data_IF_372654055797
#
_entry.id   IF_372654055797
#
_cell.length_a   1.000
_cell.length_b   1.000
_cell.length_c   1.000
_cell.angle_alpha   90.00
_cell.angle_beta   90.00
_cell.angle_gamma   90.00
#
_symmetry.space_group_name_H-M   'P 1'
#
loop_
_entity.id
_entity.type
_entity.pdbx_description
1 polymer ?
#
# COMPACT_ATOMS: atom_id res chain seq x y z
N UNK A 1 -16.76 -16.35 -26.27
CA UNK A 1 -17.79 -15.21 -25.81
C UNK A 1 -16.44 -13.89 -25.51
N UNK A 2 -17.19 -12.86 -25.32
CA UNK A 2 -16.10 -12.14 -25.06
C UNK A 2 -15.77 -11.86 -23.76
N UNK A 3 -14.79 -11.97 -23.69
CA UNK A 3 -14.04 -11.76 -22.44
C UNK A 3 -14.24 -11.01 -21.45
N UNK A 4 -14.35 -9.62 -22.08
CA UNK A 4 -15.13 -8.10 -21.10
C UNK A 4 -16.49 -7.76 -21.21
N UNK A 5 -16.72 -8.55 -21.45
CA UNK A 5 -18.69 -8.41 -21.96
C UNK A 5 -18.76 -8.30 -20.49
N UNK A 6 -20.10 -7.27 -20.07
CA UNK A 6 -20.84 -6.98 -18.67
C UNK A 6 -21.25 -8.23 -17.88
N UNK A 7 -20.80 -8.05 -16.76
CA UNK A 7 -22.02 -9.23 -15.96
C UNK A 7 -22.91 -8.52 -15.38
N UNK A 8 -24.32 -8.76 -15.42
CA UNK A 8 -25.45 -7.92 -14.85
C UNK A 8 -24.75 -6.30 -14.65
N UNK A 9 -24.67 -5.96 -15.79
CA UNK A 9 -24.67 -4.37 -16.62
C UNK A 9 -23.27 -3.89 -16.42
N UNK A 10 -22.16 -4.66 -15.35
CA UNK A 10 -21.16 -4.41 -14.59
C UNK A 10 -20.06 -4.96 -15.39
N UNK A 11 -19.70 -3.48 -15.73
CA UNK A 11 -18.31 -3.74 -17.05
C UNK A 11 -17.26 -4.47 -15.96
N UNK A 12 -16.07 -4.09 -16.93
CA UNK A 12 -14.29 -4.64 -15.92
C UNK A 12 -14.45 -3.32 -15.03
N UNK A 13 -14.38 -1.86 -15.78
CA UNK A 13 -14.01 -0.74 -15.31
C UNK A 13 -14.81 -0.23 -13.85
N UNK A 14 -16.23 -0.79 -14.54
CA UNK A 14 -16.59 -0.17 -13.05
C UNK A 14 -16.82 -1.54 -12.04
N UNK A 15 -16.52 -2.49 -12.11
CA UNK A 15 -16.37 -3.67 -11.09
C UNK A 15 -14.93 -3.15 -10.06
N UNK A 16 -14.16 -2.54 -11.22
CA UNK A 16 -12.65 -2.07 -10.21
C UNK A 16 -12.69 -1.00 -9.88
N UNK A 17 -13.85 0.32 -9.53
CA UNK A 17 -14.54 1.50 -9.43
C UNK A 17 -14.98 0.84 -7.94
N UNK A 18 -15.92 -0.25 -7.96
CA UNK A 18 -16.63 -0.98 -6.81
C UNK A 18 -15.34 -1.45 -6.29
N UNK A 19 -14.55 -2.08 -6.32
CA UNK A 19 -13.54 -2.84 -5.52
C UNK A 19 -13.04 -1.75 -5.05
N UNK A 20 -12.86 -0.87 -5.92
CA UNK A 20 -11.46 0.67 -4.91
C UNK A 20 -12.62 1.47 -4.03
N UNK A 21 -13.88 1.10 -3.95
CA UNK A 21 -14.98 1.97 -3.04
C UNK A 21 -14.56 1.12 -1.81
N UNK A 22 -14.71 -0.70 -1.59
CA UNK A 22 -15.09 -1.08 -0.95
C UNK A 22 -13.69 -1.36 0.01
N UNK A 23 -12.56 -0.96 -0.78
CA UNK A 23 -10.80 -0.92 -0.22
C UNK A 23 -11.63 -0.81 1.03
N UNK A 24 -11.05 -2.36 2.32
CA UNK A 24 -11.03 -2.12 4.12
C UNK A 24 -12.01 -2.06 4.33
N UNK A 25 -13.35 -2.36 3.88
CA UNK A 25 -14.63 -3.12 4.35
C UNK A 25 -14.71 -3.86 4.24
N UNK A 26 -14.06 -4.96 4.03
CA UNK A 26 -14.31 -6.73 3.55
C UNK A 26 -15.20 -7.48 4.97
N UNK A 27 -14.75 -6.74 6.01
CA UNK A 27 -15.41 -7.38 7.22
C UNK A 27 -16.89 -6.33 7.93
N UNK A 28 -17.24 -5.34 6.76
CA UNK A 28 -18.37 -4.67 7.16
C UNK A 28 -19.43 -5.09 6.51
N UNK A 29 -20.06 -5.96 6.52
CA UNK A 29 -21.13 -6.23 5.63
C UNK A 29 -22.19 -4.93 5.44
N UNK A 30 -22.35 -4.51 6.55
CA UNK A 30 -23.52 -3.32 6.11
C UNK A 30 -23.14 -2.29 5.50
N UNK A 31 -21.78 -1.70 5.89
CA UNK A 31 -20.80 -0.50 4.80
C UNK A 31 -20.22 -1.09 3.64
N UNK A 32 -20.41 -2.25 3.54
CA UNK A 32 -20.32 -2.75 2.08
C UNK A 32 -21.75 -3.00 1.20
N UNK A 33 -22.82 -2.94 1.81
CA UNK A 33 -24.20 -3.00 1.42
C UNK A 33 -24.59 -1.57 1.18
N UNK A 34 -23.81 -0.40 2.11
CA UNK A 34 -24.43 1.00 2.11
C UNK A 34 -23.51 1.38 0.97
N UNK A 35 -22.38 1.28 0.90
CA UNK A 35 -20.99 1.93 -0.50
C UNK A 35 -22.37 1.22 -1.99
N UNK A 36 -22.40 -0.16 -2.13
CA UNK A 36 -23.02 -0.54 -3.11
C UNK A 36 -24.13 0.32 -3.43
N UNK A 37 -24.79 0.99 -2.45
CA UNK A 37 -26.32 1.88 -2.75
C UNK A 37 -25.79 2.94 -2.80
N UNK A 38 -24.81 3.36 -2.40
CA UNK A 38 -24.24 5.07 -2.71
C UNK A 38 -23.40 5.06 -4.46
N UNK A 39 -23.16 3.37 -5.11
CA UNK A 39 -22.98 3.58 -5.98
C UNK A 39 -24.03 3.09 -6.88
N UNK A 40 -24.77 2.77 -6.49
CA UNK A 40 -26.23 2.49 -7.44
C UNK A 40 -26.12 1.20 -7.87
N UNK A 41 -25.08 0.72 -7.62
CA UNK A 41 -25.62 -0.90 -7.48
C UNK A 41 -26.18 -1.46 -6.58
N UNK A 42 -27.09 -2.54 -6.70
CA UNK A 42 -27.44 -3.57 -6.09
C UNK A 42 -26.60 -4.73 -5.77
N UNK A 43 -26.18 -5.40 -4.11
CA UNK A 43 -25.87 -6.41 -3.78
C UNK A 43 -25.73 -7.65 -4.38
N UNK A 44 -26.97 -7.98 -5.09
CA UNK A 44 -26.83 -9.41 -5.51
C UNK A 44 -26.25 -9.37 -7.43
N UNK A 45 -26.52 -7.93 -7.95
CA UNK A 45 -25.83 -7.47 -8.91
C UNK A 45 -24.26 -7.38 -8.92
N UNK A 46 -23.67 -6.86 -8.00
CA UNK A 46 -22.17 -7.11 -7.70
C UNK A 46 -21.85 -8.29 -7.19
N UNK A 47 -22.30 -9.44 -6.34
CA UNK A 47 -22.19 -10.69 -5.92
C UNK A 47 -22.09 -11.55 -7.49
N UNK A 48 -23.10 -11.36 -8.21
CA UNK A 48 -22.96 -11.76 -9.44
C UNK A 48 -21.76 -11.35 -10.48
N UNK A 49 -21.67 -10.07 -10.64
CA UNK A 49 -20.77 -9.86 -11.15
C UNK A 49 -19.18 -10.20 -10.47
N UNK A 50 -18.84 -10.16 -9.30
CA UNK A 50 -17.60 -10.81 -8.62
C UNK A 50 -17.44 -12.53 -8.81
N UNK A 51 -18.55 -13.35 -8.86
CA UNK A 51 -18.42 -14.50 -9.74
C UNK A 51 -18.04 -14.87 -10.55
N UNK A 52 -18.49 -13.74 -11.40
CA UNK A 52 -17.98 -14.50 -12.81
C UNK A 52 -17.07 -13.58 -13.63
N UNK A 53 -16.63 -12.29 -12.76
CA UNK A 53 -15.03 -11.76 -13.33
C UNK A 53 -14.46 -12.81 -12.15
N UNK A 54 -14.31 -13.56 -11.34
CA UNK A 54 -13.87 -14.48 -10.73
C UNK A 54 -13.43 -15.26 -11.88
N UNK A 55 -14.49 -16.03 -11.99
CA UNK A 55 -14.83 -16.90 -12.70
C UNK A 55 -13.47 -17.42 -14.28
N UNK A 56 -13.83 -15.72 -14.98
CA UNK A 56 -12.90 -15.55 -16.05
C UNK A 56 -11.75 -15.10 -15.83
N UNK A 57 -11.26 -15.17 -14.50
CA UNK A 57 -9.57 -14.60 -13.68
C UNK A 57 -9.44 -16.15 -13.65
N UNK A 58 -9.86 -16.82 -13.24
CA UNK A 58 -9.57 -18.65 -13.00
C UNK A 58 -9.72 -19.14 -14.49
N UNK A 59 -10.11 -19.35 -15.61
CA UNK A 59 -10.16 -19.84 -16.54
C UNK A 59 -8.49 -19.40 -17.34
N UNK A 60 -7.92 -20.63 -17.58
CA UNK A 60 -6.80 -20.28 -17.93
C UNK A 60 -6.57 -19.67 -19.67
N UNK A 61 -7.66 -19.51 -20.32
CA UNK A 61 -7.70 -19.13 -21.56
C UNK A 61 -7.94 -17.75 -21.50
N UNK A 62 -8.48 -17.01 -20.96
CA UNK A 62 -8.79 -15.55 -20.59
C UNK A 62 -7.87 -14.83 -19.17
N UNK A 63 -7.39 -15.83 -18.18
CA UNK A 63 -6.88 -14.90 -16.78
C UNK A 63 -5.72 -14.34 -17.53
N UNK A 64 -4.91 -14.24 -18.41
CA UNK A 64 -3.85 -13.05 -18.79
C UNK A 64 -4.37 -11.93 -19.13
N UNK A 65 -5.61 -12.16 -19.96
CA UNK A 65 -6.33 -10.61 -20.21
C UNK A 65 -7.08 -10.24 -19.39
N UNK A 66 -7.58 -10.77 -18.68
CA UNK A 66 -8.34 -10.23 -17.77
C UNK A 66 -7.75 -9.43 -16.70
N UNK A 67 -6.98 -10.56 -16.18
CA UNK A 67 -5.98 -9.67 -14.85
C UNK A 67 -5.34 -8.38 -15.38
N UNK A 68 -4.40 -8.77 -16.93
CA UNK A 68 -3.86 -7.23 -17.22
C UNK A 68 -4.32 -6.41 -17.79
N UNK A 69 -5.55 -6.73 -17.91
CA UNK A 69 -7.31 -5.21 -17.22
C UNK A 69 -7.32 -4.59 -16.89
N UNK A 70 -7.09 -5.53 -15.60
CA UNK A 70 -8.24 -4.79 -14.54
C UNK A 70 -7.29 -4.19 -13.62
N UNK A 71 -5.48 -4.77 -13.23
CA UNK A 71 -4.97 -3.93 -12.96
C UNK A 71 -4.86 -2.74 -13.07
N UNK A 72 -4.30 -1.84 -14.04
CA UNK A 72 -4.43 -0.18 -14.34
C UNK A 72 -5.90 -0.19 -13.75
N UNK A 73 -7.06 -0.35 -13.85
CA UNK A 73 -8.39 0.03 -14.00
C UNK A 73 -8.35 0.22 -11.91
N UNK A 74 -8.46 -0.63 -11.54
CA UNK A 74 -8.06 -0.97 -10.32
C UNK A 74 -7.06 -0.03 -9.00
N UNK A 75 -6.09 0.16 -10.05
CA UNK A 75 -4.95 1.06 -9.80
C UNK A 75 -5.66 2.51 -10.21
N UNK A 76 -5.98 2.86 -11.04
CA UNK A 76 -6.75 4.38 -11.36
C UNK A 76 -7.83 4.83 -10.46
N UNK A 77 -8.69 3.95 -10.33
CA UNK A 77 -9.43 4.06 -9.43
C UNK A 77 -9.80 3.98 -7.89
N UNK A 78 -8.57 3.35 -7.59
CA UNK A 78 -7.87 3.49 -6.06
C UNK A 78 -6.92 5.21 -5.90
N UNK A 79 -6.69 5.48 -7.15
CA UNK A 79 -5.96 6.82 -7.17
C UNK A 79 -7.15 7.75 -6.87
N UNK A 80 -8.16 7.70 -7.81
CA UNK A 80 -8.77 8.64 -7.86
C UNK A 80 -9.97 8.65 -6.63
N UNK A 81 -10.17 7.66 -5.73
CA UNK A 81 -10.81 7.60 -4.68
C UNK A 81 -10.24 8.14 -3.54
N UNK A 82 -9.12 8.06 -3.32
CA UNK A 82 -8.15 8.44 -2.32
C UNK A 82 -7.23 9.99 -2.39
N UNK A 83 -7.58 10.60 -3.63
CA UNK A 83 -7.69 11.93 -4.07
C UNK A 83 -6.36 12.25 -4.57
N UNK A 84 -5.89 11.18 -5.42
CA UNK A 84 -4.83 11.39 -5.78
C UNK A 84 -3.54 11.70 -4.73
N UNK A 85 -2.18 10.89 -4.87
CA UNK A 85 -0.91 10.87 -3.64
C UNK A 85 -0.91 12.69 -4.29
N UNK A 86 -0.60 12.93 -2.80
CA UNK A 86 -0.08 14.63 -2.80
C UNK A 86 1.28 14.32 -2.83
N UNK A 87 1.95 15.06 -3.97
CA UNK A 87 2.98 15.34 -4.72
C UNK A 87 3.33 16.59 -3.83
N UNK A 88 4.96 16.56 -3.83
CA UNK A 88 5.63 17.65 -3.47
C UNK A 88 6.78 18.07 -3.89
N UNK A 89 7.59 18.82 -4.25
CA UNK A 89 9.16 18.59 -5.02
C UNK A 89 10.02 18.46 -4.25
N UNK A 90 11.06 17.16 -5.18
CA UNK A 90 11.97 17.07 -4.43
C UNK A 90 13.18 17.61 -3.63
N UNK A 91 12.89 19.07 -3.84
CA UNK A 91 13.16 20.25 -2.81
C UNK A 91 12.61 20.21 -1.80
N UNK A 92 11.01 20.19 -1.75
CA UNK A 92 10.12 20.77 -1.10
C UNK A 92 10.33 18.98 -0.35
N UNK A 93 10.70 17.83 -0.70
CA UNK A 93 10.52 16.78 0.15
C UNK A 93 12.06 16.93 1.04
N UNK A 94 12.98 17.22 0.99
CA UNK A 94 14.09 17.59 1.60
C UNK A 94 14.03 18.88 2.57
N UNK A 95 13.64 19.77 2.08
CA UNK A 95 13.13 20.95 2.90
C UNK A 95 12.26 20.68 4.35
N UNK A 96 11.30 19.83 4.30
CA UNK A 96 10.23 19.53 4.91
C UNK A 96 10.93 17.99 5.90
N UNK A 97 11.82 16.91 5.39
CA UNK A 97 12.63 16.24 6.05
C UNK A 97 13.80 16.99 6.99
N UNK A 98 14.13 18.07 6.73
CA UNK A 98 15.64 19.30 7.32
C UNK A 98 14.29 19.91 8.26
N UNK A 99 13.41 20.48 8.28
CA UNK A 99 12.57 21.07 9.24
C UNK A 99 11.70 20.12 10.05
N UNK A 100 11.26 19.08 10.25
CA UNK A 100 11.01 17.60 10.82
C UNK A 100 12.24 17.31 11.93
N UNK A 101 13.52 17.15 11.25
CA UNK A 101 14.36 16.81 12.31
C UNK A 101 15.27 18.50 12.96
N UNK A 102 14.64 19.43 12.92
CA UNK A 102 14.90 20.72 13.46
C UNK A 102 13.95 20.93 14.54
N UNK A 103 12.55 20.82 13.91
CA UNK A 103 11.35 21.21 14.95
C UNK A 103 10.89 20.22 15.53
N UNK A 104 10.86 18.46 15.31
CA UNK A 104 9.90 17.62 15.35
C UNK A 104 8.71 17.73 14.30
N UNK A 105 7.98 16.71 14.10
CA UNK A 105 7.12 16.49 13.14
C UNK A 105 6.17 16.93 12.99
N UNK A 106 5.38 17.14 14.04
CA UNK A 106 3.72 17.75 14.30
C UNK A 106 4.06 19.37 13.65
N UNK A 107 5.19 20.07 14.31
CA UNK A 107 5.24 21.70 14.12
C UNK A 107 5.95 22.25 12.78
N UNK A 108 7.13 21.05 12.28
CA UNK A 108 7.69 21.14 10.94
C UNK A 108 6.54 20.79 9.76
N UNK A 109 6.15 19.80 10.04
CA UNK A 109 4.60 19.51 8.83
C UNK A 109 3.06 20.77 8.73
N UNK A 110 2.78 21.50 9.61
CA UNK A 110 1.59 22.37 9.98
C UNK A 110 2.81 23.78 9.57
N UNK A 111 4.19 23.93 9.70
CA UNK A 111 4.63 25.17 9.32
C UNK A 111 4.12 25.62 7.75
N UNK A 112 4.93 23.88 7.18
CA UNK A 112 4.94 23.95 5.55
C UNK A 112 3.94 23.67 4.76
N UNK A 113 2.46 23.95 6.10
CA UNK A 113 1.17 23.60 5.15
C UNK A 113 0.46 22.69 4.49
N UNK A 114 1.72 21.82 5.43
CA UNK A 114 0.90 19.92 5.17
C UNK A 114 0.18 19.28 6.41
N UNK A 115 -0.44 18.61 5.80
CA UNK A 115 -0.93 17.51 7.02
C UNK A 115 -0.21 16.48 7.18
N UNK A 116 -0.50 15.55 8.08
CA UNK A 116 0.44 14.55 8.60
C UNK A 116 -0.22 13.30 6.96
N UNK A 117 -1.50 13.05 6.83
CA UNK A 117 -1.26 12.34 5.51
C UNK A 117 -1.33 12.47 4.26
N UNK A 118 -0.99 14.13 3.88
CA UNK A 118 -0.46 14.18 2.29
C UNK A 118 1.61 14.28 2.55
N UNK A 119 1.75 14.20 3.95
CA UNK A 119 3.34 14.21 4.41
C UNK A 119 3.59 12.75 4.07
N UNK A 120 2.94 11.93 5.00
CA UNK A 120 3.17 10.56 4.45
C UNK A 120 2.98 9.99 3.09
N UNK A 121 2.07 10.43 1.87
CA UNK A 121 2.05 9.95 0.83
C UNK A 121 3.25 10.88 0.33
N UNK A 122 3.39 11.90 0.44
CA UNK A 122 4.95 12.94 -0.28
C UNK A 122 6.42 11.94 0.19
N UNK A 123 6.55 11.51 1.32
CA UNK A 123 7.50 10.50 1.81
C UNK A 123 7.63 9.29 1.02
N UNK A 124 6.51 8.45 1.22
CA UNK A 124 6.45 7.46 1.04
C UNK A 124 7.36 7.28 -0.65
N UNK A 125 6.79 7.95 -1.51
CA UNK A 125 6.81 8.17 -3.15
C UNK A 125 8.16 8.49 -3.40
N UNK A 126 8.94 9.57 -2.13
CA UNK A 126 10.27 10.02 -2.57
C UNK A 126 11.33 9.14 -2.16
N UNK A 127 10.97 8.19 -1.05
CA UNK A 127 11.60 6.98 -0.50
C UNK A 127 11.86 5.96 -1.63
N UNK A 128 10.90 5.78 -2.04
CA UNK A 128 10.66 4.71 -3.62
C UNK A 128 11.25 5.17 -4.39
N UNK A 129 11.47 7.03 -4.95
CA UNK A 129 12.27 7.27 -6.30
C UNK A 129 13.27 7.58 -5.71
N UNK A 130 14.08 7.48 -4.61
CA UNK A 130 15.38 7.43 -4.21
C UNK A 130 16.45 6.04 -4.00
N UNK A 131 15.13 5.52 -3.40
CA UNK A 131 16.01 3.66 -3.60
C UNK A 131 16.15 2.98 -5.07
N UNK A 132 14.83 3.50 -5.83
CA UNK A 132 15.15 3.15 -7.25
C UNK A 132 16.13 3.68 -8.10
N UNK A 133 16.38 5.23 -7.83
CA UNK A 133 17.34 5.76 -8.57
C UNK A 133 18.42 6.43 -7.37
N UNK A 134 19.56 5.41 -6.86
CA UNK A 134 20.45 5.77 -5.36
C UNK A 134 21.36 6.95 -6.51
N UNK A 135 21.98 6.38 -7.81
CA UNK A 135 22.76 6.96 -8.27
C UNK A 135 22.80 8.78 -8.99
N UNK A 136 20.85 9.19 -8.93
CA UNK A 136 20.68 10.28 -9.50
C UNK A 136 20.64 11.07 -8.14
N UNK A 137 20.45 10.34 -6.61
CA UNK A 137 20.03 11.04 -5.61
C UNK A 137 21.18 11.22 -4.50
N UNK A 138 22.18 10.72 -4.86
CA UNK A 138 23.34 10.28 -4.04
C UNK A 138 24.01 11.69 -3.10
N UNK A 139 23.65 12.87 -3.86
CA UNK A 139 23.32 13.86 -3.02
C UNK A 139 22.41 14.14 -2.29
N UNK A 140 21.78 13.53 -1.72
CA UNK A 140 20.59 13.73 -1.00
C UNK A 140 21.03 14.27 0.68
N UNK A 141 22.43 13.28 0.93
CA UNK A 141 22.35 13.78 2.13
C UNK A 141 23.09 15.05 2.38
N UNK A 142 24.01 15.37 1.87
CA UNK A 142 24.55 17.08 1.75
C UNK A 142 23.31 18.19 1.74
N UNK A 143 22.32 17.59 0.60
CA UNK A 143 21.25 18.47 0.45
C UNK A 143 19.86 18.98 1.72
N UNK A 144 20.22 17.39 2.42
CA UNK A 144 19.32 17.65 3.91
C UNK A 144 19.98 18.28 5.07
N UNK A 145 21.66 18.30 4.85
CA UNK A 145 22.79 19.08 6.01
C UNK A 145 22.46 20.62 5.62
N UNK A 146 22.32 20.76 4.65
CA UNK A 146 22.56 22.52 3.95
C UNK A 146 21.01 22.79 4.51
N UNK A 147 20.30 22.53 4.29
CA UNK A 147 18.62 23.02 4.45
C UNK A 147 18.64 23.37 6.42
N UNK A 148 19.34 21.71 6.39
CA UNK A 148 19.21 21.76 8.46
C UNK A 148 20.52 23.17 8.68
N UNK A 149 21.15 23.22 8.16
CA UNK A 149 21.91 24.63 8.44
C UNK A 149 21.49 25.71 8.39
N UNK A 150 20.59 26.11 7.43
CA UNK A 150 19.98 27.03 6.92
C UNK A 150 18.78 27.39 7.88
N UNK A 151 17.97 26.29 8.80
CA UNK A 151 16.87 26.26 9.32
C UNK A 151 17.65 26.42 10.83
N UNK A 152 18.55 25.86 11.23
CA UNK A 152 19.22 26.29 12.36
C UNK A 152 19.49 27.73 12.39
N UNK A 153 20.35 28.60 11.60
CA UNK A 153 20.45 30.03 11.05
C UNK A 153 19.34 30.72 10.77
N UNK A 154 17.90 30.06 11.39
CA UNK A 154 16.96 30.74 11.41
C UNK A 154 16.26 31.98 10.15
N UNK A 155 16.43 30.52 9.40
CA UNK A 155 15.70 30.93 7.94
C UNK A 155 14.33 30.57 7.99
N UNK A 156 13.54 31.40 7.77
CA UNK A 156 11.98 31.49 8.15
C UNK A 156 11.34 30.10 7.34
N UNK A 157 10.25 29.11 8.10
CA UNK A 157 9.35 28.63 6.93
C UNK A 157 9.26 28.87 5.68
N UNK A 158 9.23 28.00 5.04
CA UNK A 158 8.85 28.10 3.38
C UNK A 158 7.45 27.54 3.15
N UNK A 159 6.65 27.92 2.26
CA UNK A 159 5.19 26.76 2.26
C UNK A 159 5.45 26.11 1.42
N UNK A 160 5.46 25.09 0.93
CA UNK A 160 5.55 23.93 -0.11
C UNK A 160 4.41 23.65 -1.16
N UNK A 161 4.63 23.66 -2.29
CA UNK A 161 4.28 23.92 -3.61
C UNK A 161 3.32 22.51 -3.72
N UNK A 162 2.13 22.35 -3.47
CA UNK A 162 1.58 20.80 -3.43
C UNK A 162 1.19 20.74 -4.74
N UNK A 163 1.33 19.45 -5.51
CA UNK A 163 0.31 19.04 -6.82
C UNK A 163 -0.30 17.75 -6.51
N UNK A 164 -1.20 17.72 -7.09
CA UNK A 164 -2.27 16.34 -7.19
C UNK A 164 -1.66 15.44 -8.17
N UNK A 165 -1.27 14.52 -8.00
CA UNK A 165 -1.22 13.08 -9.15
C UNK A 165 -1.94 12.39 -9.06
N UNK A 166 -3.24 12.57 -10.19
CA UNK A 166 -4.35 11.68 -10.56
C UNK A 166 -3.70 10.58 -11.17
N UNK A 167 -2.59 10.12 -11.89
CA UNK A 167 -2.04 9.23 -12.27
C UNK A 167 -1.11 8.31 -11.27
N UNK A 168 -1.16 8.91 -10.52
CA UNK A 168 -0.12 8.25 -9.39
C UNK A 168 -1.24 7.39 -8.59
N UNK A 169 -1.15 5.79 -8.47
CA UNK A 169 -1.53 4.75 -7.93
C UNK A 169 -0.85 5.10 -6.27
N UNK A 170 -1.96 5.74 -5.20
CA UNK A 170 -1.64 5.98 -3.80
C UNK A 170 -0.75 4.45 -3.35
N UNK A 171 0.45 4.24 -3.31
CA UNK A 171 1.21 3.36 -2.70
C UNK A 171 0.89 3.42 -1.08
N UNK A 172 0.15 1.99 -0.47
CA UNK A 172 0.39 2.31 1.04
C UNK A 172 1.47 3.14 1.89
N UNK A 173 1.21 4.31 2.28
CA UNK A 173 1.83 5.63 2.44
C UNK A 173 2.60 4.44 3.87
N UNK A 174 3.94 4.59 4.44
CA UNK A 174 4.51 4.16 5.44
C UNK A 174 3.90 4.48 6.81
N UNK A 175 3.69 3.37 7.23
CA UNK A 175 3.30 4.00 8.84
C UNK A 175 3.87 5.32 9.55
N UNK A 176 3.03 5.91 10.65
CA UNK A 176 3.56 7.32 11.17
C UNK A 176 4.71 6.84 11.42
N UNK A 177 5.12 5.84 12.54
CA UNK A 177 5.99 5.72 12.92
C UNK A 177 7.45 5.63 12.05
N UNK A 178 7.07 4.93 10.61
CA UNK A 178 7.92 5.22 9.36
C UNK A 178 8.26 6.42 8.79
N UNK A 179 7.44 7.59 9.13
CA UNK A 179 7.48 8.29 8.16
C UNK A 179 8.36 9.47 8.87
N UNK A 180 8.09 9.51 10.26
CA UNK A 180 8.70 9.68 11.44
C UNK A 180 10.38 9.65 11.44
N UNK A 181 10.58 8.59 11.06
CA UNK A 181 11.85 7.21 10.54
C UNK A 181 12.84 8.57 9.33
N UNK A 182 12.22 8.26 8.67
CA UNK A 182 12.17 8.90 7.54
C UNK A 182 12.74 10.29 7.29
N UNK A 183 12.22 11.30 8.19
CA UNK A 183 12.60 12.43 8.28
C UNK A 183 14.53 12.83 9.43
N UNK A 184 14.00 11.36 10.10
CA UNK A 184 15.61 11.68 11.36
C UNK A 184 16.63 10.35 10.74
N UNK A 185 16.64 9.55 9.76
CA UNK A 185 17.57 9.23 8.96
C UNK A 185 18.18 9.63 7.70
N UNK A 186 19.43 9.00 7.13
CA UNK A 186 19.86 9.17 5.49
C UNK A 186 19.65 8.04 5.16
N UNK A 187 18.63 8.47 4.09
CA UNK A 187 18.14 7.25 3.69
C UNK A 187 18.93 6.65 2.97
N UNK A 188 20.15 7.09 2.28
CA UNK A 188 21.24 5.78 1.62
C UNK A 188 21.31 4.82 2.54
N UNK A 189 21.64 5.07 4.07
CA UNK A 189 22.25 4.38 5.32
C UNK A 189 20.79 3.70 5.26
N UNK A 190 19.80 3.88 5.27
CA UNK A 190 18.55 3.41 5.68
C UNK A 190 18.23 2.57 4.38
N UNK A 191 18.30 2.37 3.20
CA UNK A 191 18.14 1.31 2.07
C UNK A 191 19.20 0.29 2.37
N UNK A 192 20.71 0.79 2.98
CA UNK A 192 21.54 -0.53 2.82
C UNK A 192 21.21 -1.26 3.68
N UNK A 193 20.57 -0.44 5.28
CA UNK A 193 20.37 -1.24 6.58
C UNK A 193 18.67 -1.46 6.65
N UNK A 194 17.92 -1.29 5.08
CA UNK A 194 16.43 -1.96 5.47
C UNK A 194 16.61 -3.53 4.83
N UNK A 195 16.02 -4.46 5.89
CA UNK A 195 16.08 -6.14 5.70
C UNK A 195 14.52 -5.47 4.88
N UNK A 196 13.39 -4.81 4.28
CA UNK A 196 12.82 -4.57 3.81
C UNK A 196 13.54 -4.47 2.33
N UNK A 197 14.28 -3.94 2.14
CA UNK A 197 15.18 -3.94 0.84
C UNK A 197 15.19 -5.07 0.13
N UNK A 198 16.29 -6.13 0.98
CA UNK A 198 16.46 -7.40 0.66
C UNK A 198 15.75 -8.22 0.35
N UNK A 199 14.88 -8.07 1.35
CA UNK A 199 13.45 -8.85 1.37
C UNK A 199 12.54 -8.65 0.37
N UNK A 200 12.50 -7.06 -0.40
CA UNK A 200 12.19 -6.56 -1.68
C UNK A 200 12.63 -7.16 -2.83
N UNK A 201 13.91 -7.53 -2.53
CA UNK A 201 15.11 -8.19 -3.60
C UNK A 201 14.51 -9.33 -3.65
N UNK A 202 14.42 -10.30 -2.60
CA UNK A 202 13.87 -11.62 -2.37
C UNK A 202 12.62 -11.83 -2.83
N UNK A 203 11.62 -10.88 -2.56
CA UNK A 203 10.20 -10.88 -3.16
C UNK A 203 10.21 -10.00 -4.96
N UNK A 204 11.48 -9.56 -5.19
CA UNK A 204 11.58 -9.37 -6.87
C UNK A 204 11.77 -10.27 -7.55
N UNK A 205 12.70 -11.17 -6.46
CA UNK A 205 13.41 -12.42 -7.21
C UNK A 205 12.12 -13.44 -7.28
N UNK A 206 11.20 -14.15 -6.55
CA UNK A 206 10.17 -14.41 -6.30
C UNK A 206 8.91 -14.24 -7.27
N UNK A 207 9.01 -12.57 -7.11
CA UNK A 207 8.09 -11.98 -8.25
C UNK A 207 8.77 -12.16 -9.60
N UNK A 208 10.04 -12.46 -9.79
CA UNK A 208 10.42 -13.46 -11.31
C UNK A 208 10.15 -15.06 -11.68
N UNK A 209 9.85 -15.52 -10.56
CA UNK A 209 9.84 -17.24 -10.50
C UNK A 209 8.13 -17.27 -10.52
N UNK A 210 7.20 -16.29 -9.94
CA UNK A 210 6.00 -16.44 -9.86
C UNK A 210 5.50 -14.85 -9.88
N UNK A 211 5.56 -14.29 -10.46
CA UNK A 211 4.67 -13.05 -10.71
C UNK A 211 3.43 -12.87 -10.75
N UNK A 212 2.52 -13.91 -10.69
CA UNK A 212 0.83 -14.28 -10.33
C UNK A 212 0.91 -14.53 -9.03
N UNK A 213 1.44 -15.02 -8.17
CA UNK A 213 1.20 -15.04 -6.50
C UNK A 213 1.17 -14.17 -5.65
N UNK A 214 1.60 -13.07 -5.87
CA UNK A 214 2.24 -11.75 -5.40
C UNK A 214 0.56 -10.53 -5.36
N UNK A 215 0.25 -10.64 -6.44
CA UNK A 215 -0.71 -9.45 -6.95
C UNK A 215 -2.12 -10.19 -6.88
N UNK A 216 -2.30 -11.63 -7.28
CA UNK A 216 -2.91 -12.29 -7.37
C UNK A 216 -3.75 -12.94 -5.72
N UNK A 217 -2.62 -13.54 -5.25
CA UNK A 217 -3.03 -13.56 -3.69
C UNK A 217 -3.34 -12.96 -3.09
N UNK A 218 -2.99 -11.56 -2.80
CA UNK A 218 -3.60 -10.61 -1.87
C UNK A 218 -5.03 -10.56 -2.58
N UNK A 219 -5.19 -9.90 -3.98
CA UNK A 219 -6.27 -9.89 -4.62
C UNK A 219 -7.55 -11.29 -4.52
N UNK A 220 -6.88 -12.28 -4.72
CA UNK A 220 -8.11 -12.99 -4.53
C UNK A 220 -8.71 -13.50 -2.83
N UNK A 221 -7.59 -13.15 -2.19
CA UNK A 221 -7.74 -13.58 -0.44
C UNK A 221 -8.58 -12.49 -0.41
N UNK A 222 -8.51 -11.21 -0.86
CA UNK A 222 -9.42 -10.23 -0.42
C UNK A 222 -10.45 -10.48 -1.13
N UNK A 223 -10.71 -11.01 -2.21
CA UNK A 223 -11.92 -11.62 -3.00
C UNK A 223 -12.71 -13.12 -2.63
N UNK A 224 -11.94 -13.64 -1.47
CA UNK A 224 -12.65 -14.93 -0.77
C UNK A 224 -12.74 -14.84 0.43
N UNK A 225 -12.45 -13.95 0.79
CA UNK A 225 -12.23 -14.16 2.10
C UNK A 225 -11.44 -14.82 3.07
N UNK A 226 -10.45 -14.89 2.06
CA UNK A 226 -8.81 -15.43 2.58
C UNK A 226 -8.42 -14.65 3.59
N UNK A 227 -7.07 -15.22 4.83
CA UNK A 227 -6.37 -14.20 5.50
C UNK A 227 -5.78 -13.66 4.56
N UNK A 228 -5.50 -12.48 5.04
CA UNK A 228 -4.81 -11.00 4.33
C UNK A 228 -3.82 -10.36 5.03
N UNK A 229 -2.91 -9.42 5.01
CA UNK A 229 -2.27 -8.76 5.63
C UNK A 229 -3.54 -7.44 6.74
N UNK A 230 -3.24 -7.51 7.79
CA UNK A 230 -3.71 -6.75 8.91
C UNK A 230 -5.10 -7.70 9.35
N UNK A 231 -5.50 -9.04 8.81
CA UNK A 231 -6.07 -10.30 9.61
C UNK A 231 -5.70 -10.79 10.94
N UNK A 232 -6.83 -10.86 11.77
CA UNK A 232 -6.54 -11.39 13.03
C UNK A 232 -6.69 -12.74 12.65
N UNK A 233 -5.76 -13.66 13.47
CA UNK A 233 -5.47 -14.91 13.05
C UNK A 233 -5.01 -15.76 14.64
N UNK A 234 -6.01 -16.85 14.43
CA UNK A 234 -5.01 -17.97 15.45
C UNK A 234 -4.24 -18.95 14.90
N UNK A 235 -2.82 -19.36 15.21
CA UNK A 235 -2.09 -19.79 14.77
C UNK A 235 -1.49 -21.31 15.57
N UNK A 236 -1.64 -21.99 15.53
CA UNK A 236 -1.41 -23.17 16.17
C UNK A 236 -0.65 -23.58 15.89
N UNK A 237 0.09 -24.17 17.00
CA UNK A 237 1.57 -24.46 17.32
C UNK A 237 1.62 -26.19 17.78
N UNK A 238 2.97 -26.57 17.18
CA UNK A 238 3.55 -28.20 17.60
C UNK A 238 2.81 -28.62 19.11
N UNK A 239 2.52 -27.81 19.83
CA UNK A 239 2.20 -28.36 21.09
C UNK A 239 0.27 -28.59 21.24
N UNK A 240 -0.06 -28.09 20.24
CA UNK A 240 -1.46 -28.20 20.34
C UNK A 240 -1.73 -26.89 20.42
N UNK A 241 -1.50 -25.38 20.81
CA UNK A 241 -1.96 -24.57 21.48
C UNK A 241 -2.18 -23.81 20.24
N UNK A 242 -2.99 -22.76 20.62
CA UNK A 242 -3.68 -21.52 19.54
C UNK A 242 -2.90 -20.25 20.16
N UNK A 243 -2.11 -19.34 19.40
CA UNK A 243 -2.33 -17.86 20.10
C UNK A 243 -2.60 -17.06 18.69
N UNK A 244 -2.88 -15.96 19.43
CA UNK A 244 -4.00 -14.36 18.42
C UNK A 244 -2.38 -14.08 17.95
N UNK A 245 -2.77 -13.91 16.78
CA UNK A 245 -1.51 -12.55 15.91
C UNK A 245 -2.67 -11.85 15.15
N UNK A 246 -1.81 -11.36 14.73
CA UNK A 246 -1.84 -10.31 13.09
C UNK A 246 -0.98 -10.75 12.00
N UNK A 247 -1.86 -10.76 10.93
CA UNK A 247 -0.88 -11.14 9.26
C UNK A 247 -0.59 -10.10 8.88
N UNK A 248 1.13 -9.92 9.07
CA UNK A 248 1.74 -8.63 8.33
C UNK A 248 1.87 -8.33 7.31
N UNK A 249 1.91 -9.83 6.90
CA UNK A 249 2.43 -10.04 5.31
C UNK A 249 1.73 -11.42 5.02
N UNK A 250 1.05 -11.33 3.96
CA UNK A 250 0.56 -12.69 3.01
C UNK A 250 1.43 -13.27 1.78
N UNK A 251 2.46 -14.09 1.87
CA UNK A 251 3.19 -14.92 1.03
C UNK A 251 2.66 -16.63 0.57
N UNK A 252 2.62 -17.13 -0.36
CA UNK A 252 2.75 -18.33 -0.83
C UNK A 252 3.04 -19.30 0.16
N UNK A 253 1.81 -19.86 0.74
CA UNK A 253 1.71 -21.03 1.76
C UNK A 253 2.14 -20.86 2.99
N UNK A 254 2.30 -19.40 3.21
CA UNK A 254 2.91 -18.97 4.64
C UNK A 254 2.64 -17.13 4.64
N UNK A 255 2.19 -16.83 6.07
CA UNK A 255 1.76 -15.37 6.60
C UNK A 255 3.20 -15.14 8.22
N UNK A 256 3.07 -13.71 7.43
CA UNK A 256 4.04 -13.30 8.36
C UNK A 256 3.29 -12.73 9.67
N UNK A 257 3.21 -13.46 10.58
CA UNK A 257 2.21 -12.93 11.91
C UNK A 257 3.01 -12.39 12.95
N UNK A 258 2.79 -10.92 13.47
CA UNK A 258 2.88 -10.70 14.38
C UNK A 258 2.15 -10.67 15.71
N UNK A 259 2.77 -11.61 16.90
CA UNK A 259 1.87 -12.06 18.30
C UNK A 259 1.70 -10.72 19.45
N UNK A 260 1.10 -10.62 20.12
CA UNK A 260 1.05 -9.44 21.16
C UNK A 260 2.18 -9.65 21.87
N UNK A 261 3.16 -10.08 21.97
CA UNK A 261 4.61 -9.48 22.26
C UNK A 261 5.18 -8.99 21.78
N UNK A 262 5.10 -8.45 20.30
CA UNK A 262 5.65 -7.72 19.22
C UNK A 262 6.40 -8.77 18.53
N UNK A 263 6.91 -10.05 18.92
CA UNK A 263 7.42 -11.14 17.98
C UNK A 263 7.04 -11.08 16.64
N UNK A 264 7.68 -11.52 15.58
CA UNK A 264 7.36 -12.01 14.47
C UNK A 264 7.67 -13.27 13.83
N UNK A 265 6.88 -13.99 12.98
CA UNK A 265 7.11 -15.24 12.55
C UNK A 265 6.19 -15.53 11.55
N UNK A 266 7.48 -16.47 10.52
CA UNK A 266 6.38 -16.80 9.25
C UNK A 266 5.78 -18.22 9.68
N UNK A 267 4.41 -17.92 9.78
CA UNK A 267 3.77 -19.32 9.87
C UNK A 267 3.38 -19.95 8.55
N UNK A 268 3.37 -21.22 8.19
CA UNK A 268 2.66 -22.16 7.33
C UNK A 268 1.55 -21.90 7.03
N UNK A 269 0.11 -21.78 5.91
CA UNK A 269 -0.41 -21.37 5.96
C UNK A 269 -1.63 -22.49 6.71
N UNK A 270 -1.19 -23.95 6.50
CA UNK A 270 -1.97 -25.04 7.37
C UNK A 270 -2.40 -24.92 8.89
N UNK A 271 -0.91 -23.68 9.41
CA UNK A 271 -1.26 -23.56 11.23
C UNK A 271 -1.94 -22.24 11.03
N UNK A 272 -2.43 -21.79 10.00
CA UNK A 272 -3.22 -20.57 11.07
C UNK A 272 -4.59 -20.81 10.17
N UNK A 273 -5.35 -20.46 11.56
CA UNK A 273 -6.94 -20.19 11.23
C UNK A 273 -7.58 -18.70 11.36
N UNK A 274 -8.46 -18.05 10.75
CA UNK A 274 -8.75 -17.06 10.92
C UNK A 274 -9.74 -16.91 12.49
N UNK A 275 -8.94 -16.30 12.93
CA UNK A 275 -9.93 -15.29 14.42
C UNK A 275 -10.86 -15.25 14.65
#
# INVERSE_FOLDING_TARGET
MDPFAPINGISLERYAELGAALDGKDNDPAGTAQVLAQEGVSQADYEAAKAGWTARMQDMSLMGRVATAFMPLYQAALAKRQGGATRISYDDFVYVSAMIKVYSFEPAVQAVGLTQSEWTQAAGYWNNQMAQNMMQYAGHPQKLQQWEAQIRGGAPPRQVQKSVDSSAAAQQGPSQQQAINYANQDPIAAAMNNPAMMQQQAAAASIMQNPLGFGFGQAAAVLTGGITAGSRVMVMWSDGNRYPGQVLQAAPNQYLVQFEGGSQQWIPSNAVVQA
#
